data_IF_626482172349
#
_entry.id   IF_626482172349
#
_cell.length_a   1.000
_cell.length_b   1.000
_cell.length_c   1.000
_cell.angle_alpha   90.00
_cell.angle_beta   90.00
_cell.angle_gamma   90.00
#
_symmetry.space_group_name_H-M   'P 1'
#
loop_
_entity.id
_entity.type
_entity.pdbx_description
1 polymer ?
#
# COMPACT_ATOMS: atom_id res chain seq x y z
N UNK A 1 -9.67 -21.59 -18.68
CA UNK A 1 -10.11 -21.91 -17.53
C UNK A 1 -9.21 -21.76 -16.50
N UNK A 2 -7.99 -22.22 -16.47
CA UNK A 2 -6.68 -22.22 -14.97
C UNK A 2 -6.51 -20.77 -15.11
N UNK A 3 -5.90 -19.89 -16.25
CA UNK A 3 -5.91 -18.72 -16.27
C UNK A 3 -6.80 -17.73 -15.60
N UNK A 4 -7.90 -18.37 -15.91
CA UNK A 4 -9.23 -17.08 -15.14
C UNK A 4 -9.15 -17.53 -13.61
N UNK A 5 -9.16 -18.98 -13.40
CA UNK A 5 -8.91 -19.33 -12.09
C UNK A 5 -7.86 -18.73 -11.06
N UNK A 6 -6.73 -18.83 -11.53
CA UNK A 6 -5.28 -18.20 -10.92
C UNK A 6 -5.25 -17.43 -11.27
N UNK A 7 -6.35 -16.19 -11.99
CA UNK A 7 -6.59 -14.56 -11.45
C UNK A 7 -7.43 -14.28 -10.62
N UNK A 8 -8.28 -15.06 -10.32
CA UNK A 8 -9.11 -15.10 -9.26
C UNK A 8 -8.38 -14.89 -7.76
N UNK A 9 -7.85 -15.92 -7.86
CA UNK A 9 -7.13 -16.48 -6.64
C UNK A 9 -6.12 -15.20 -6.42
N UNK A 10 -5.04 -14.64 -7.48
CA UNK A 10 -4.69 -13.93 -7.15
C UNK A 10 -5.33 -12.86 -6.54
N UNK A 11 -6.77 -12.22 -7.10
CA UNK A 11 -7.51 -11.07 -7.18
C UNK A 11 -7.85 -11.29 -5.50
N UNK A 12 -8.43 -12.32 -4.93
CA UNK A 12 -8.50 -12.56 -3.39
C UNK A 12 -6.93 -12.29 -2.59
N UNK A 13 -5.85 -12.64 -2.81
CA UNK A 13 -4.77 -12.73 -2.23
C UNK A 13 -4.56 -11.55 -2.24
N UNK A 14 -4.48 -10.54 -3.26
CA UNK A 14 -4.41 -9.22 -3.03
C UNK A 14 -5.33 -8.52 -2.37
N UNK A 15 -6.47 -9.27 -2.42
CA UNK A 15 -8.09 -7.96 -1.16
C UNK A 15 -7.38 -8.31 -0.24
N UNK A 16 -7.18 -9.61 0.49
CA UNK A 16 -6.56 -9.88 1.81
C UNK A 16 -5.65 -9.73 1.78
N UNK A 17 -4.90 -9.08 1.47
CA UNK A 17 -3.36 -8.36 2.23
C UNK A 17 -4.05 -6.75 2.11
N UNK A 18 -4.57 -6.22 1.16
CA UNK A 18 -5.17 -5.26 1.45
C UNK A 18 -6.19 -4.72 2.67
N UNK A 19 -7.11 -5.87 3.05
CA UNK A 19 -7.83 -5.55 4.28
C UNK A 19 -7.08 -5.77 5.22
N UNK A 20 -6.68 -7.05 5.47
CA UNK A 20 -5.23 -6.76 6.49
C UNK A 20 -4.28 -5.89 6.46
N UNK A 21 -3.72 -5.26 5.50
CA UNK A 21 -3.27 -3.99 5.88
C UNK A 21 -4.29 -2.57 6.67
N UNK A 22 -5.08 -2.58 6.26
CA UNK A 22 -6.53 -1.41 6.32
C UNK A 22 -6.69 -2.13 7.53
N UNK A 23 -6.76 -2.95 8.59
CA UNK A 23 -7.13 -3.55 9.81
C UNK A 23 -5.60 -3.28 10.53
N UNK A 24 -4.34 -3.21 10.32
CA UNK A 24 -3.44 -3.09 10.90
C UNK A 24 -3.70 -1.63 11.29
N UNK A 25 -3.30 -0.72 10.35
CA UNK A 25 -3.76 0.49 10.12
C UNK A 25 -4.46 1.01 10.87
N UNK A 26 -5.36 0.93 11.50
CA UNK A 26 -6.99 0.95 12.16
C UNK A 26 -6.45 0.60 13.53
N UNK A 27 -5.85 -0.51 13.68
CA UNK A 27 -5.55 -0.42 14.75
C UNK A 27 -4.07 -0.03 15.57
N UNK A 28 -3.40 0.36 14.64
CA UNK A 28 -2.56 1.29 14.98
C UNK A 28 -2.33 2.83 15.20
N UNK A 29 -4.17 3.36 14.88
CA UNK A 29 -4.65 4.67 15.17
C UNK A 29 -4.74 5.11 13.94
N UNK A 30 -4.29 4.69 12.24
CA UNK A 30 -4.54 5.48 11.50
C UNK A 30 -6.22 5.62 10.92
N UNK A 31 -6.42 6.51 10.48
CA UNK A 31 -7.97 6.90 9.82
C UNK A 31 -7.48 6.54 8.47
N UNK A 32 -8.27 5.66 7.61
CA UNK A 32 -8.43 5.36 6.41
C UNK A 32 -9.21 6.19 5.60
N UNK A 33 -8.72 7.11 4.52
CA UNK A 33 -9.23 8.36 3.77
C UNK A 33 -10.01 7.25 2.71
N UNK A 34 -9.28 6.53 1.57
CA UNK A 34 -9.15 6.04 0.48
C UNK A 34 -8.47 4.62 0.32
N UNK A 35 -9.32 3.55 -0.32
CA UNK A 35 -8.47 2.43 -0.54
C UNK A 35 -8.95 2.18 -2.45
N UNK A 36 -7.45 1.68 -2.95
CA UNK A 36 -7.40 1.06 -4.32
C UNK A 36 -8.16 2.79 -4.89
N UNK A 37 -7.48 4.00 -4.55
CA UNK A 37 -7.66 5.07 -4.97
C UNK A 37 -7.38 5.48 -6.56
N UNK A 38 -7.49 5.52 -7.86
CA UNK A 38 -7.49 5.93 -9.15
C UNK A 38 -7.52 6.98 -9.58
N UNK A 39 -6.32 7.18 -10.58
CA UNK A 39 -6.53 8.18 -11.51
C UNK A 39 -5.84 7.56 -12.58
N UNK A 40 -6.68 7.59 -13.69
CA UNK A 40 -6.05 7.18 -15.38
C UNK A 40 -6.07 5.75 -14.87
N UNK A 41 -4.18 5.81 -15.33
CA UNK A 41 -3.70 4.17 -14.67
C UNK A 41 -2.85 4.35 -13.70
N UNK A 42 -3.07 4.98 -13.15
CA UNK A 42 -2.18 4.94 -11.56
C UNK A 42 -3.26 4.64 -10.33
N UNK A 43 -2.61 3.78 -9.92
CA UNK A 43 -3.04 3.25 -8.45
C UNK A 43 -2.93 3.57 -7.41
N UNK A 44 -3.32 4.02 -6.19
CA UNK A 44 -2.90 3.84 -4.66
C UNK A 44 -3.39 2.84 -3.69
N UNK A 45 -2.86 2.21 -3.35
CA UNK A 45 -3.36 1.10 -2.47
C UNK A 45 -4.33 1.36 -1.53
N UNK A 46 -3.54 2.30 -0.60
CA UNK A 46 -4.12 2.93 0.63
C UNK A 46 -3.88 4.21 0.96
N UNK A 47 -4.77 5.35 0.61
CA UNK A 47 -4.72 6.41 2.01
C UNK A 47 -4.96 6.91 3.23
N UNK A 48 -4.18 7.01 4.14
CA UNK A 48 -4.71 7.04 5.46
C UNK A 48 -4.40 8.59 5.46
N UNK A 49 -4.57 9.31 7.13
CA UNK A 49 -4.21 9.60 8.03
C UNK A 49 -3.33 9.75 9.38
N UNK A 50 -2.12 9.64 9.38
CA UNK A 50 -1.72 9.07 10.57
C UNK A 50 -2.11 9.61 11.75
N UNK A 51 -1.91 8.73 13.17
CA UNK A 51 -2.36 8.89 14.09
C UNK A 51 -2.46 10.11 14.98
N UNK A 52 -1.21 10.88 14.94
CA UNK A 52 -1.33 12.13 15.07
C UNK A 52 -2.14 13.35 14.23
N UNK A 53 -2.55 12.59 13.06
CA UNK A 53 -3.29 13.30 12.27
C UNK A 53 -2.65 14.58 11.69
N UNK A 54 -0.95 14.61 11.30
CA UNK A 54 -0.26 15.70 10.82
C UNK A 54 0.03 15.09 9.32
N UNK A 55 0.03 14.13 9.31
CA UNK A 55 0.64 13.61 8.17
C UNK A 55 -0.52 12.43 7.09
N UNK A 56 -0.60 12.99 5.86
CA UNK A 56 -1.42 12.20 4.83
C UNK A 56 -0.21 10.93 4.57
N UNK A 57 -0.61 9.58 4.65
CA UNK A 57 0.08 8.51 4.31
C UNK A 57 -0.26 7.77 3.13
N UNK A 58 0.74 7.81 1.88
CA UNK A 58 0.28 6.97 0.80
C UNK A 58 1.55 5.50 1.06
N UNK A 59 0.28 4.16 1.05
CA UNK A 59 0.81 3.04 1.28
C UNK A 59 0.44 2.09 0.60
N UNK A 60 1.80 1.55 0.04
CA UNK A 60 1.85 0.51 -1.30
C UNK A 60 1.88 -0.92 -0.33
N UNK A 61 0.95 -1.72 -0.60
CA UNK A 61 0.94 -3.33 0.13
C UNK A 61 1.05 -3.66 -0.93
N UNK A 62 2.26 -5.00 -0.12
CA UNK A 62 2.60 -5.77 -0.98
C UNK A 62 2.47 -7.27 -0.16
N UNK A 63 2.00 -8.42 -0.83
CA UNK A 63 1.54 -9.30 -0.47
C UNK A 63 2.37 -10.62 -1.12
N UNK A 64 2.91 -11.55 0.23
CA UNK A 64 3.72 -12.46 -0.52
C UNK A 64 3.52 -13.48 0.75
N UNK A 65 3.58 -14.82 -0.57
CA UNK A 65 3.47 -16.49 0.20
C UNK A 65 4.35 -15.85 1.53
N UNK A 66 4.60 -17.44 2.09
CA UNK A 66 5.25 -17.93 3.46
C UNK A 66 6.88 -18.56 2.40
N UNK A 67 6.14 -19.16 1.39
CA UNK A 67 7.38 -19.81 0.22
C UNK A 67 8.28 -19.00 -0.76
N UNK A 68 7.55 -17.89 -0.87
CA UNK A 68 8.42 -16.78 -1.97
C UNK A 68 9.57 -16.36 -1.10
N UNK A 69 10.94 -16.42 -1.72
CA UNK A 69 11.78 -15.60 -1.21
C UNK A 69 12.18 -14.03 -1.97
N UNK A 70 12.01 -13.13 -1.48
CA UNK A 70 12.10 -11.63 -1.75
C UNK A 70 12.37 -10.76 -0.62
N UNK A 71 12.92 -9.96 -0.20
CA UNK A 71 13.15 -8.63 0.71
C UNK A 71 12.10 -7.97 0.79
N UNK A 72 11.03 -7.38 1.52
CA UNK A 72 10.35 -5.83 1.63
C UNK A 72 10.58 -5.08 0.70
N UNK A 73 11.96 -4.87 0.70
CA UNK A 73 12.33 -3.55 -0.15
C UNK A 73 12.23 -4.14 -1.58
N UNK A 74 12.53 -4.97 -2.03
CA UNK A 74 11.71 -5.69 -3.43
C UNK A 74 10.64 -5.46 -3.69
N UNK A 75 9.50 -5.11 -2.48
CA UNK A 75 8.13 -4.84 -2.90
C UNK A 75 7.95 -3.61 -3.77
N UNK A 76 8.88 -2.66 -4.15
CA UNK A 76 8.59 -1.48 -4.83
C UNK A 76 9.72 -0.87 -5.56
N UNK A 77 9.65 -1.44 -6.89
CA UNK A 77 10.72 -0.32 -7.68
C UNK A 77 10.40 0.34 -7.81
N UNK A 78 11.71 1.38 -8.60
CA UNK A 78 11.76 2.80 -8.77
C UNK A 78 10.81 2.92 -9.96
N UNK A 79 10.51 2.86 -10.67
CA UNK A 79 9.22 2.90 -11.69
C UNK A 79 7.97 2.85 -10.76
N UNK A 80 7.42 1.83 -10.15
CA UNK A 80 6.00 2.12 -9.40
C UNK A 80 6.48 3.42 -8.37
N UNK A 81 7.64 3.41 -7.60
CA UNK A 81 7.69 4.43 -6.81
C UNK A 81 7.34 5.90 -7.51
N UNK A 82 7.72 6.19 -8.95
CA UNK A 82 7.43 7.29 -9.37
C UNK A 82 6.13 7.31 -9.69
N UNK A 83 5.28 6.54 -10.02
CA UNK A 83 3.85 6.41 -10.20
C UNK A 83 2.79 6.82 -9.47
N UNK A 84 3.15 6.16 -7.66
CA UNK A 84 2.65 6.50 -6.80
C UNK A 84 2.79 7.95 -6.58
N UNK A 85 4.28 8.86 -6.79
CA UNK A 85 4.71 9.86 -6.36
C UNK A 85 3.71 11.02 -7.35
N UNK A 86 3.08 10.15 -8.48
CA UNK A 86 2.29 11.43 -9.73
C UNK A 86 1.00 11.09 -9.33
N UNK A 87 0.46 9.88 -8.81
CA UNK A 87 -0.68 9.83 -8.75
C UNK A 87 -1.24 10.46 -7.35
N UNK A 88 0.06 10.60 -6.13
CA UNK A 88 -0.22 11.11 -4.86
C UNK A 88 -0.12 13.00 -5.52
N UNK A 89 0.52 13.19 -5.93
CA UNK A 89 0.76 14.61 -6.82
C UNK A 89 -0.74 15.10 -6.73
N UNK A 90 -1.49 13.95 -7.63
CA UNK A 90 -3.02 14.32 -8.80
C UNK A 90 -4.01 14.56 -6.70
N UNK A 91 -3.78 13.69 -6.22
CA UNK A 91 -4.28 13.49 -4.85
C UNK A 91 -4.74 14.78 -4.27
N UNK A 92 -3.07 14.77 -3.45
CA UNK A 92 -3.06 16.22 -2.99
C UNK A 92 -3.87 17.78 -3.36
N UNK A 93 -3.60 17.59 -4.92
CA UNK A 93 -4.11 18.88 -5.37
C UNK A 93 -5.54 18.89 -5.33
N UNK A 94 -6.24 17.70 -5.88
CA UNK A 94 -7.89 17.82 -6.03
C UNK A 94 -8.54 17.82 -5.09
N UNK A 95 -7.76 16.90 -3.97
CA UNK A 95 -8.56 16.95 -2.65
C UNK A 95 -7.66 18.28 -1.65
N UNK A 96 -6.90 19.17 -1.98
CA UNK A 96 -6.41 20.48 -1.42
C UNK A 96 -5.31 20.06 0.16
N UNK A 97 -4.64 18.34 0.16
CA UNK A 97 -3.97 18.24 0.96
C UNK A 97 -3.07 19.20 2.14
N UNK A 98 -3.30 19.50 3.27
CA UNK A 98 -2.29 20.66 3.95
C UNK A 98 -1.28 19.62 4.79
N UNK A 99 -1.38 18.81 4.97
CA UNK A 99 -0.82 17.32 5.91
C UNK A 99 0.61 17.31 5.13
N UNK A 100 1.60 17.03 6.02
CA UNK A 100 2.76 16.36 5.50
C UNK A 100 2.48 15.47 4.31
N UNK A 101 3.23 15.10 3.74
CA UNK A 101 3.63 13.93 3.24
C UNK A 101 4.79 12.52 3.71
N UNK A 102 3.90 11.27 3.44
CA UNK A 102 4.87 10.26 3.53
C UNK A 102 4.47 9.08 2.98
N UNK A 103 5.13 8.35 2.55
CA UNK A 103 5.23 7.19 1.90
C UNK A 103 5.58 5.88 2.31
N UNK A 104 4.81 5.02 2.80
CA UNK A 104 4.86 4.19 2.94
C UNK A 104 4.84 2.59 2.22
N UNK A 105 5.43 1.51 2.86
CA UNK A 105 5.11 0.39 1.97
C UNK A 105 4.75 -0.75 3.39
N UNK A 106 3.77 -1.26 3.25
CA UNK A 106 3.12 -2.70 4.49
C UNK A 106 3.18 -3.67 3.79
N UNK A 107 4.24 -4.59 3.70
CA UNK A 107 4.80 -6.08 3.23
C UNK A 107 3.80 -7.45 4.33
N UNK A 108 3.34 -7.69 3.80
CA UNK A 108 2.47 -8.90 4.20
C UNK A 108 2.98 -10.36 3.93
N UNK A 109 3.65 -11.00 4.77
CA UNK A 109 3.87 -12.36 4.34
C UNK A 109 2.70 -13.70 4.91
N UNK A 110 2.78 -14.16 3.96
CA UNK A 110 1.72 -15.77 4.30
C UNK A 110 0.46 -15.79 3.99
N UNK A 111 -0.36 -16.51 3.92
CA UNK A 111 -1.76 -16.55 3.21
C UNK A 111 -2.85 -16.83 4.20
N UNK A 112 -2.46 -17.03 5.19
CA UNK A 112 -4.31 -16.74 6.22
C UNK A 112 -3.40 -15.99 8.14
N UNK A 113 -4.68 -15.42 8.85
CA UNK A 113 -4.16 -14.68 10.26
C UNK A 113 -3.52 -15.71 10.59
N UNK A 114 -3.34 -16.67 10.49
CA UNK A 114 -2.31 -17.30 11.59
C UNK A 114 -0.85 -17.66 11.59
N UNK A 115 -0.55 -17.62 9.74
CA UNK A 115 0.82 -17.56 9.82
C UNK A 115 1.31 -16.51 9.10
N UNK A 116 0.65 -15.04 9.01
CA UNK A 116 0.83 -14.03 8.29
C UNK A 116 1.96 -12.98 9.36
N UNK A 117 2.71 -12.22 8.62
CA UNK A 117 4.13 -11.39 9.40
C UNK A 117 3.56 -10.27 8.58
N UNK A 118 3.37 -9.08 9.21
CA UNK A 118 2.98 -8.00 8.89
C UNK A 118 4.11 -6.83 9.16
N UNK A 119 5.58 -6.26 8.15
CA UNK A 119 6.11 -5.25 8.51
C UNK A 119 5.89 -4.18 7.87
N UNK A 120 6.02 -2.92 8.37
CA UNK A 120 5.67 -2.02 7.99
C UNK A 120 6.56 -0.50 7.77
N UNK A 121 6.85 0.06 6.82
CA UNK A 121 8.19 0.26 6.68
C UNK A 121 7.90 1.80 6.42
N UNK A 122 7.94 2.61 7.34
CA UNK A 122 7.78 4.26 7.11
C UNK A 122 8.40 4.89 6.66
N UNK A 123 7.87 5.78 5.92
CA UNK A 123 9.33 6.73 5.19
C UNK A 123 9.97 6.08 3.61
N UNK A 124 8.89 4.69 3.46
CA UNK A 124 10.06 4.19 2.71
C UNK A 124 10.56 4.26 1.63
N UNK A 125 10.48 5.83 0.85
CA UNK A 125 10.49 6.10 -0.34
C UNK A 125 10.52 8.07 -0.30
N UNK A 126 11.01 9.10 -1.29
CA UNK A 126 11.10 9.46 -1.11
C UNK A 126 10.71 10.31 -3.07
N UNK A 127 9.60 10.18 -3.78
CA UNK A 127 9.08 10.18 -5.37
C UNK A 127 10.33 11.34 -5.64
N UNK A 128 9.89 12.44 -4.83
CA UNK A 128 10.79 13.56 -5.33
C UNK A 128 12.42 13.21 -5.92
N UNK A 129 13.04 12.59 -5.18
CA UNK A 129 14.12 12.14 -5.19
C UNK A 129 14.51 10.81 -6.96
N UNK A 130 13.75 10.64 -7.53
CA UNK A 130 13.99 9.80 -8.07
C UNK A 130 13.74 10.07 -9.36
#
# INVERSE_FOLDING_TARGET
MREHQDMATHNKFGKWGEDTAVDYLHKQGYTIRERGWRHGKFEIDIIALSPDGITCVFVEVKTRRSDEVALPSDAVDEKKMRNLGIAADVYVKMFDIQEELRFDVISILGSTAENMQIEHLEDAFNPVLL
#
